data_IF_883890647831
#
_entry.id   IF_883890647831
#
_cell.length_a   1.000
_cell.length_b   1.000
_cell.length_c   1.000
_cell.angle_alpha   90.00
_cell.angle_beta   90.00
_cell.angle_gamma   90.00
#
_symmetry.space_group_name_H-M   'P 1'
#
loop_
_entity.id
_entity.type
_entity.pdbx_description
1 polymer ?
#
# COMPACT_ATOMS: atom_id res chain seq x y z
N UNK A 1 -13.50 15.02 6.70
CA UNK A 1 -13.11 15.35 5.12
C UNK A 1 -12.07 14.12 5.11
N UNK A 2 -11.74 12.74 4.89
CA UNK A 2 -10.34 11.77 4.73
C UNK A 2 -9.30 12.68 3.72
N UNK A 3 -8.41 12.86 4.89
CA UNK A 3 -7.14 13.60 4.60
C UNK A 3 -5.88 12.67 4.01
N UNK A 4 -6.40 11.63 4.48
CA UNK A 4 -4.75 10.76 4.00
C UNK A 4 -4.67 10.15 2.63
N UNK A 5 -3.84 9.62 1.79
CA UNK A 5 -3.53 8.97 0.40
C UNK A 5 -3.23 7.75 1.43
N UNK A 6 -3.82 6.61 0.91
CA UNK A 6 -3.21 5.15 0.93
C UNK A 6 -2.77 4.15 -0.04
N UNK A 7 -1.61 4.16 0.10
CA UNK A 7 -1.23 2.95 -1.09
C UNK A 7 -1.44 1.54 -1.21
N UNK A 8 -1.87 0.89 -1.73
CA UNK A 8 -1.79 -0.52 -1.72
C UNK A 8 -1.32 -0.94 -2.75
N UNK A 9 -1.37 -2.41 -2.84
CA UNK A 9 -1.12 -2.96 -3.88
C UNK A 9 0.01 -4.13 -3.69
N UNK A 10 0.40 -5.27 -4.65
CA UNK A 10 1.64 -6.26 -4.56
C UNK A 10 2.87 -5.68 -4.22
N UNK A 11 3.17 -5.91 -3.33
CA UNK A 11 4.94 -6.27 -3.26
C UNK A 11 5.67 -5.84 -4.44
N UNK A 12 6.67 -5.03 -4.47
CA UNK A 12 7.58 -4.39 -5.43
C UNK A 12 6.99 -3.96 -6.56
N UNK A 13 5.40 -3.45 -5.94
CA UNK A 13 5.02 -2.38 -7.16
C UNK A 13 5.37 -1.13 -6.86
N UNK A 14 6.61 -0.39 -5.81
CA UNK A 14 6.73 0.46 -5.57
C UNK A 14 6.10 1.88 -4.53
N UNK A 15 5.51 0.56 -3.45
CA UNK A 15 4.40 1.69 -3.11
C UNK A 15 5.41 2.95 -1.66
N UNK A 16 6.33 2.12 -0.77
CA UNK A 16 7.09 2.65 -0.43
C UNK A 16 8.16 3.96 -1.01
N UNK A 17 8.65 3.84 -2.33
CA UNK A 17 9.29 4.47 -2.81
C UNK A 17 8.17 5.92 -3.18
N UNK A 18 7.40 5.35 -3.52
CA UNK A 18 6.25 6.28 -4.77
C UNK A 18 5.60 7.72 -3.46
N UNK A 19 5.53 6.36 -2.35
CA UNK A 19 4.54 6.84 -1.28
C UNK A 19 5.47 8.32 -0.45
N UNK A 20 6.73 7.99 -0.72
CA UNK A 20 7.83 8.88 0.08
C UNK A 20 7.55 10.31 -1.17
N UNK A 21 7.70 9.77 -2.37
CA UNK A 21 7.68 11.52 -3.75
C UNK A 21 6.42 11.94 -3.12
N UNK A 22 5.39 11.39 -3.18
CA UNK A 22 4.03 11.73 -3.19
C UNK A 22 3.76 12.78 -1.69
N UNK A 23 4.51 12.70 -0.78
CA UNK A 23 4.39 12.95 0.96
C UNK A 23 5.24 14.09 0.61
N UNK A 24 6.50 14.51 0.05
CA UNK A 24 7.40 15.30 -0.76
C UNK A 24 6.38 16.15 -1.09
N UNK A 25 5.97 15.93 -2.20
CA UNK A 25 5.18 17.02 -3.16
C UNK A 25 4.05 17.86 -2.61
N UNK A 26 3.46 16.87 -1.71
CA UNK A 26 1.94 17.70 -0.81
C UNK A 26 2.17 18.24 0.25
N UNK A 27 3.74 17.93 0.72
CA UNK A 27 3.77 18.29 2.30
C UNK A 27 3.46 18.27 3.04
N UNK A 28 3.39 16.81 3.19
CA UNK A 28 2.37 15.85 4.05
C UNK A 28 3.28 14.62 4.44
N UNK A 29 2.99 13.89 5.82
CA UNK A 29 3.59 13.45 6.13
C UNK A 29 3.56 12.01 5.51
N UNK A 30 4.77 10.83 5.95
CA UNK A 30 4.96 9.83 5.12
C UNK A 30 5.03 8.84 6.31
N UNK A 31 4.32 7.52 6.26
CA UNK A 31 4.50 6.29 6.72
C UNK A 31 4.21 5.12 6.21
N UNK A 32 5.50 4.09 6.18
CA UNK A 32 5.38 3.04 5.72
C UNK A 32 4.83 1.66 7.32
N UNK A 33 3.77 1.46 6.85
CA UNK A 33 3.64 0.38 7.82
C UNK A 33 3.99 -0.68 7.82
N UNK A 34 5.38 -1.40 7.10
CA UNK A 34 6.42 -2.25 7.30
C UNK A 34 7.08 -1.88 8.37
N UNK A 35 7.43 -0.72 7.32
CA UNK A 35 8.49 -0.11 8.65
C UNK A 35 8.38 0.30 10.18
N UNK A 36 7.08 0.49 10.03
CA UNK A 36 6.45 1.16 11.49
C UNK A 36 6.58 -0.41 12.40
N UNK A 37 6.11 -1.27 11.75
CA UNK A 37 5.63 -2.82 12.50
C UNK A 37 7.10 -2.55 12.82
N UNK A 38 7.94 -2.53 12.12
CA UNK A 38 9.49 -3.48 12.22
C UNK A 38 10.14 -2.33 13.48
N UNK A 39 9.83 -0.93 13.54
CA UNK A 39 10.07 -0.61 14.33
C UNK A 39 9.71 -0.88 15.79
N UNK A 40 8.52 -1.01 15.78
CA UNK A 40 7.74 -1.23 16.99
C UNK A 40 7.87 -2.60 17.29
N UNK A 41 8.31 -3.42 16.81
CA UNK A 41 8.49 -4.73 17.04
C UNK A 41 10.19 -5.00 17.36
N UNK A 42 10.85 -4.06 17.22
CA UNK A 42 12.32 -4.27 17.04
C UNK A 42 12.94 -5.35 16.87
N UNK A 43 12.02 -5.41 15.67
CA UNK A 43 12.45 -7.09 14.92
C UNK A 43 12.52 -6.58 13.29
N UNK A 44 13.09 -7.14 12.56
CA UNK A 44 12.56 -7.70 10.70
C UNK A 44 11.64 -8.05 10.92
N UNK A 45 10.64 -8.03 9.47
CA UNK A 45 9.13 -8.81 9.17
C UNK A 45 9.84 -10.30 9.21
N UNK A 46 10.91 -10.75 8.99
CA UNK A 46 11.29 -11.79 8.29
C UNK A 46 11.36 -12.41 9.92
N UNK A 47 11.74 -11.90 10.93
CA UNK A 47 12.46 -12.28 12.03
C UNK A 47 11.00 -12.50 12.81
N UNK A 48 9.80 -12.08 12.41
CA UNK A 48 8.34 -11.73 13.15
C UNK A 48 7.98 -12.91 12.32
N UNK A 49 7.88 -13.39 11.27
CA UNK A 49 6.95 -14.46 10.83
C UNK A 49 7.84 -15.79 11.34
N UNK A 50 9.04 -15.51 11.29
CA UNK A 50 10.31 -16.60 11.64
C UNK A 50 9.91 -17.21 13.60
N UNK A 51 9.48 -15.85 14.36
CA UNK A 51 9.13 -16.43 15.80
C UNK A 51 7.46 -16.45 16.06
N UNK A 52 6.83 -15.59 15.19
CA UNK A 52 5.71 -15.83 15.75
C UNK A 52 4.15 -15.99 15.17
N UNK A 53 4.95 -16.43 13.95
CA UNK A 53 4.09 -16.61 12.39
C UNK A 53 3.38 -16.26 11.58
N UNK A 54 2.69 -16.11 10.59
CA UNK A 54 1.64 -14.55 9.87
C UNK A 54 0.99 -14.56 10.41
N UNK A 55 0.35 -15.11 11.72
CA UNK A 55 -1.17 -14.68 12.12
C UNK A 55 -0.85 -13.66 13.16
N UNK A 56 0.48 -13.49 14.13
CA UNK A 56 0.68 -12.45 14.89
C UNK A 56 1.03 -11.49 14.06
N UNK A 57 1.82 -11.40 12.86
CA UNK A 57 2.44 -10.30 11.71
C UNK A 57 0.78 -9.53 11.61
N UNK A 58 -0.38 -10.06 11.02
CA UNK A 58 -1.45 -9.63 10.67
C UNK A 58 -2.33 -8.77 12.12
N UNK A 59 -2.14 -9.85 13.21
CA UNK A 59 -2.61 -8.65 14.52
C UNK A 59 -1.81 -7.67 14.54
N UNK A 60 -0.87 -7.28 14.35
CA UNK A 60 0.23 -6.06 14.32
C UNK A 60 -0.37 -5.10 13.33
N UNK A 61 -0.33 -5.92 11.76
CA UNK A 61 -0.68 -4.92 10.81
C UNK A 61 -1.95 -4.43 11.21
N UNK A 62 -3.16 -4.85 11.75
CA UNK A 62 -4.49 -4.51 11.79
C UNK A 62 -4.04 -3.71 13.13
N UNK A 63 -3.78 -3.65 13.78
CA UNK A 63 -3.32 -3.01 15.05
C UNK A 63 -3.14 -1.48 14.51
N UNK A 64 -2.08 -1.51 13.96
CA UNK A 64 -1.51 -0.36 12.84
C UNK A 64 -2.70 0.15 12.14
N UNK A 65 -3.16 -0.82 11.63
CA UNK A 65 -4.14 0.14 10.73
C UNK A 65 -5.30 1.03 11.22
N UNK A 66 -5.62 0.27 12.37
CA UNK A 66 -7.04 1.14 13.56
C UNK A 66 -6.72 2.14 13.70
N UNK A 67 -5.19 2.65 13.70
CA UNK A 67 -4.83 4.03 14.09
C UNK A 67 -4.60 5.40 12.92
N UNK A 68 -5.63 4.58 11.70
CA UNK A 68 -5.46 5.62 10.95
C UNK A 68 -6.32 6.79 10.71
N UNK A 69 -7.24 6.13 11.85
CA UNK A 69 -8.55 7.32 12.37
C UNK A 69 -7.68 8.41 13.10
N UNK A 70 -6.75 8.39 13.59
CA UNK A 70 -5.58 9.65 14.32
C UNK A 70 -4.75 10.47 13.28
N UNK A 71 -4.98 9.80 12.01
CA UNK A 71 -3.97 10.28 11.24
C UNK A 71 -4.41 11.59 10.26
N UNK A 72 -3.87 12.73 9.32
CA UNK A 72 -4.24 13.77 9.07
C UNK A 72 -2.86 13.59 7.78
N UNK A 73 -3.19 14.32 6.85
CA UNK A 73 -2.49 14.69 5.28
C UNK A 73 -1.28 13.69 5.90
N UNK A 74 -1.61 12.36 5.29
CA UNK A 74 -0.71 11.44 5.72
C UNK A 74 -0.97 10.76 4.48
N UNK A 75 0.73 10.29 3.35
CA UNK A 75 0.80 8.74 2.44
C UNK A 75 0.82 7.89 3.20
N UNK A 76 -0.04 7.18 3.47
CA UNK A 76 0.73 5.39 3.87
C UNK A 76 0.84 4.52 2.85
N UNK A 77 2.11 4.17 2.83
CA UNK A 77 2.33 3.04 2.33
C UNK A 77 2.06 1.41 3.05
N UNK A 78 1.02 0.62 2.66
CA UNK A 78 0.83 -0.71 3.55
C UNK A 78 1.15 -1.53 2.81
N UNK A 79 1.90 -2.42 3.66
CA UNK A 79 2.21 -3.77 3.54
C UNK A 79 1.15 -4.33 2.55
N UNK A 80 1.38 -5.50 1.35
CA UNK A 80 1.29 -5.86 0.13
C UNK A 80 -0.03 -6.67 0.48
N UNK A 81 -0.56 -7.31 1.26
CA UNK A 81 -1.45 -8.28 1.98
C UNK A 81 -2.72 -7.36 3.13
N UNK A 82 -2.64 -6.38 3.31
CA UNK A 82 -3.14 -5.19 4.55
C UNK A 82 -4.46 -5.50 3.46
N UNK A 83 -4.94 -5.30 2.58
CA UNK A 83 -6.02 -4.81 1.99
C UNK A 83 -7.11 -6.19 1.68
N UNK A 84 -6.58 -7.32 2.07
CA UNK A 84 -7.30 -8.65 2.34
C UNK A 84 -8.02 -8.54 3.23
N UNK A 85 -7.77 -8.57 4.27
CA UNK A 85 -8.57 -8.86 5.38
C UNK A 85 -9.54 -7.23 5.68
N UNK A 86 -11.23 -7.93 5.66
CA UNK A 86 -12.12 -7.05 5.30
C UNK A 86 -11.95 -5.91 6.51
N UNK A 87 -11.62 -5.96 7.86
CA UNK A 87 -11.92 -4.68 8.46
C UNK A 87 -10.48 -3.91 8.32
N UNK A 88 -9.69 -4.18 8.06
CA UNK A 88 -8.54 -3.38 7.73
C UNK A 88 -9.28 -2.49 6.39
N UNK A 89 -9.44 -3.23 5.33
CA UNK A 89 -10.21 -2.60 3.87
C UNK A 89 -11.22 -1.36 4.61
N UNK A 90 -11.76 -2.00 5.56
CA UNK A 90 -12.90 -0.71 6.45
C UNK A 90 -12.23 0.19 7.04
N UNK A 91 -11.30 0.40 8.06
CA UNK A 91 -10.62 1.24 8.40
C UNK A 91 -9.80 2.16 7.26
N UNK A 92 -9.07 1.49 6.37
CA UNK A 92 -8.42 2.39 5.10
C UNK A 92 -9.54 2.83 4.31
N UNK A 93 -10.68 2.32 4.50
CA UNK A 93 -11.80 3.16 3.13
C UNK A 93 -13.04 4.42 3.85
N UNK A 94 -12.75 4.48 5.13
CA UNK A 94 -13.08 5.18 6.36
C UNK A 94 -12.17 6.23 6.08
N UNK A 95 -11.05 6.22 6.13
CA UNK A 95 -9.71 7.04 6.66
C UNK A 95 -8.69 7.46 5.72
N UNK A 96 -8.95 7.24 4.04
CA UNK A 96 -8.37 7.43 3.66
C UNK A 96 -8.97 7.30 1.62
N UNK A 97 -8.10 7.83 1.11
CA UNK A 97 -8.26 7.77 -0.64
C UNK A 97 -6.89 6.87 -0.98
N UNK A 98 -7.63 5.66 -1.44
CA UNK A 98 -7.54 4.52 -1.50
C UNK A 98 -6.82 4.06 -3.15
N UNK A 99 -5.14 3.94 -3.08
CA UNK A 99 -4.78 4.06 -4.66
C UNK A 99 -3.90 2.70 -4.80
N UNK A 100 -4.80 1.71 -5.66
CA UNK A 100 -3.40 0.30 -5.61
C UNK A 100 -2.95 1.02 -6.84
N UNK A 101 -1.29 0.64 -6.74
CA UNK A 101 0.01 0.39 -7.54
C UNK A 101 -0.06 -1.37 -7.98
N UNK A 102 -0.32 -1.00 -9.31
CA UNK A 102 -0.31 -2.22 -9.90
C UNK A 102 0.83 -2.53 -11.23
N UNK A 103 1.50 -3.37 -11.12
CA UNK A 103 2.56 -3.55 -11.92
C UNK A 103 2.54 -5.07 -12.51
N UNK A 104 3.31 -5.17 -14.12
CA UNK A 104 3.29 -6.86 -14.19
C UNK A 104 4.21 -7.87 -13.33
N UNK A 105 3.82 -8.70 -13.60
CA UNK A 105 4.69 -9.81 -12.58
C UNK A 105 5.98 -10.11 -12.89
N UNK A 106 6.21 -9.19 -14.52
CA UNK A 106 7.87 -9.48 -14.61
C UNK A 106 8.87 -8.31 -14.36
N UNK A 107 7.93 -7.75 -14.38
CA UNK A 107 8.51 -6.23 -13.30
C UNK A 107 8.38 -5.83 -12.02
N UNK A 108 7.52 -6.71 -10.95
CA UNK A 108 7.52 -7.18 -9.83
C UNK A 108 9.05 -7.61 -9.68
N UNK A 109 8.94 -9.07 -10.66
CA UNK A 109 10.33 -10.19 -10.30
C UNK A 109 11.53 -9.17 -10.37
N UNK A 110 12.12 -8.73 -11.60
CA UNK A 110 12.75 -7.55 -12.13
C UNK A 110 12.98 -6.36 -10.63
N UNK A 111 11.89 -5.92 -9.94
CA UNK A 111 12.05 -5.03 -9.19
C UNK A 111 12.81 -5.78 -7.85
N UNK A 112 12.07 -6.81 -7.50
CA UNK A 112 12.31 -7.43 -5.90
C UNK A 112 13.42 -8.09 -6.09
N UNK A 113 14.43 -8.56 -7.54
CA UNK A 113 15.61 -9.20 -7.34
C UNK A 113 17.01 -7.92 -7.16
N UNK A 114 16.48 -7.13 -7.35
CA UNK A 114 16.81 -6.23 -7.40
C UNK A 114 17.40 -5.40 -5.30
N UNK A 115 16.21 -5.84 -5.08
CA UNK A 115 16.25 -5.72 -3.37
C UNK A 115 16.95 -6.57 -2.67
N UNK A 116 17.56 -6.37 -1.80
CA UNK A 116 18.14 -7.26 -0.71
C UNK A 116 16.86 -7.68 0.20
N UNK A 117 15.76 -7.14 0.44
CA UNK A 117 15.14 -8.08 1.23
C UNK A 117 14.72 -8.97 1.20
N UNK A 118 14.23 -9.98 2.53
CA UNK A 118 13.65 -11.17 2.29
C UNK A 118 12.06 -11.05 2.33
N UNK A 119 11.69 -11.69 1.38
CA UNK A 119 10.14 -11.72 1.12
C UNK A 119 9.63 -13.07 1.71
N UNK A 120 9.05 -13.02 2.38
CA UNK A 120 8.77 -14.83 3.18
C UNK A 120 7.75 -15.20 2.56
N UNK A 121 6.71 -14.69 1.70
CA UNK A 121 5.42 -15.53 0.84
C UNK A 121 6.04 -15.62 -0.53
N UNK A 122 6.87 -14.43 -0.76
CA UNK A 122 7.69 -15.04 -2.32
C UNK A 122 8.51 -15.63 -2.43
N UNK A 123 9.24 -16.31 -2.07
CA UNK A 123 10.38 -16.93 -1.75
C UNK A 123 10.74 -18.41 -1.88
N UNK A 124 9.33 -19.10 -1.77
CA UNK A 124 9.04 -20.53 -1.59
C UNK A 124 8.58 -20.74 -3.45
N UNK A 125 9.46 -21.13 -4.37
CA UNK A 125 9.18 -22.44 -5.01
C UNK A 125 9.35 -21.03 -6.55
N UNK A 126 9.20 -21.14 -7.67
CA UNK A 126 9.47 -20.10 -8.89
C UNK A 126 8.96 -18.69 -8.17
N UNK A 127 9.28 -17.97 -8.15
CA UNK A 127 9.18 -16.38 -7.82
C UNK A 127 7.99 -15.86 -8.82
N UNK A 128 8.39 -16.28 -10.02
CA UNK A 128 7.07 -15.61 -10.89
C UNK A 128 6.08 -16.17 -10.73
N UNK A 129 6.11 -17.45 -11.06
CA UNK A 129 4.89 -18.43 -10.33
C UNK A 129 4.14 -17.95 -9.33
N UNK A 130 4.54 -17.63 -8.31
CA UNK A 130 4.38 -17.56 -6.98
C UNK A 130 3.34 -15.80 -7.21
N UNK A 131 4.25 -15.24 -8.02
CA UNK A 131 3.79 -13.56 -7.87
C UNK A 131 2.05 -13.43 -8.63
N UNK A 132 2.53 -14.28 -9.96
CA UNK A 132 0.99 -14.25 -10.47
C UNK A 132 0.02 -15.44 -9.33
N UNK A 133 0.50 -15.95 -8.91
CA UNK A 133 -0.82 -17.11 -8.13
C UNK A 133 -1.42 -15.79 -7.06
N UNK A 134 -0.10 -15.09 -6.03
CA UNK A 134 -1.19 -14.39 -5.27
C UNK A 134 -1.24 -13.13 -5.87
N UNK A 135 -0.74 -12.12 -6.87
CA UNK A 135 -1.83 -11.20 -7.39
C UNK A 135 -2.86 -11.74 -7.58
N UNK A 136 -3.47 -13.29 -8.23
CA UNK A 136 -4.96 -13.84 -8.68
C UNK A 136 -5.68 -13.65 -7.74
N UNK A 137 -5.24 -14.34 -6.47
CA UNK A 137 -5.71 -14.83 -5.40
C UNK A 137 -6.26 -13.01 -4.96
N UNK A 138 -5.57 -12.05 -5.02
CA UNK A 138 -5.69 -11.02 -4.68
C UNK A 138 -6.51 -9.57 -5.46
N UNK A 139 -6.69 -9.88 -6.42
CA UNK A 139 -6.70 -9.05 -7.85
C UNK A 139 -8.37 -8.66 -7.34
N UNK A 140 -9.28 -9.16 -6.65
CA UNK A 140 -10.34 -8.84 -5.88
C UNK A 140 -10.49 -7.34 -5.32
N UNK A 141 -9.66 -7.63 -4.39
CA UNK A 141 -9.36 -6.95 -3.14
C UNK A 141 -8.71 -5.52 -3.37
N UNK A 142 -7.52 -5.68 -4.43
CA UNK A 142 -7.10 -4.78 -5.41
C UNK A 142 -7.99 -3.58 -6.09
N UNK A 143 -9.00 -4.81 -6.17
CA UNK A 143 -9.77 -3.82 -7.37
C UNK A 143 -10.98 -2.90 -6.31
N UNK A 144 -10.89 -3.01 -5.18
CA UNK A 144 -11.78 -2.21 -4.41
C UNK A 144 -10.89 -1.25 -4.01
N UNK A 145 -10.16 -0.35 -4.68
CA UNK A 145 -9.66 1.17 -4.36
C UNK A 145 -10.37 1.55 -4.80
N UNK A 146 -10.19 2.84 -4.56
CA UNK A 146 -10.50 4.07 -5.28
C UNK A 146 -9.81 4.59 -6.60
N UNK A 147 -8.45 4.06 -6.93
CA UNK A 147 -8.01 4.12 -7.78
C UNK A 147 -7.04 3.49 -8.61
N UNK A 148 -6.20 3.38 -9.77
CA UNK A 148 -5.39 2.54 -10.21
C UNK A 148 -4.58 2.71 -10.69
N UNK A 149 -3.07 3.14 -10.38
CA UNK A 149 -2.01 3.26 -11.40
C UNK A 149 -1.27 2.37 -11.81
N UNK A 150 -1.48 2.40 -13.17
CA UNK A 150 -0.54 1.07 -13.59
C UNK A 150 1.32 1.53 -13.91
N UNK A 151 2.49 0.97 -13.00
CA UNK A 151 3.70 1.80 -12.65
C UNK A 151 4.67 0.98 -13.99
N UNK A 152 4.22 0.40 -14.69
CA UNK A 152 5.23 -0.60 -15.63
C UNK A 152 6.22 0.46 -16.50
N UNK A 153 5.49 1.42 -17.15
CA UNK A 153 5.78 2.62 -18.51
C UNK A 153 5.69 3.80 -18.00
N UNK A 154 5.99 4.09 -16.51
CA UNK A 154 5.92 5.39 -16.00
C UNK A 154 7.34 5.23 -14.57
N UNK A 155 7.56 6.49 -15.01
CA UNK A 155 8.64 7.31 -14.02
C UNK A 155 8.12 7.33 -12.03
N UNK A 156 8.79 7.14 -11.89
CA UNK A 156 8.06 7.35 -10.10
C UNK A 156 7.51 8.70 -10.21
N UNK A 157 7.90 9.64 -10.56
CA UNK A 157 7.67 10.89 -10.32
C UNK A 157 6.34 11.11 -11.09
N UNK A 158 6.31 10.55 -12.69
CA UNK A 158 4.60 10.44 -13.57
C UNK A 158 3.50 9.72 -12.47
N UNK A 159 4.15 8.30 -11.55
CA UNK A 159 3.14 7.96 -10.95
C UNK A 159 2.91 8.90 -10.02
N UNK A 160 3.41 9.37 -8.98
CA UNK A 160 3.59 10.55 -7.87
C UNK A 160 2.14 11.50 -7.97
N UNK A 161 2.94 11.60 -9.58
CA UNK A 161 1.32 12.89 -10.08
C UNK A 161 0.22 12.51 -10.11
N UNK A 162 0.50 11.17 -11.21
CA UNK A 162 -0.91 10.88 -11.47
C UNK A 162 -1.88 10.38 -10.02
N UNK A 163 -1.72 10.07 -8.90
CA UNK A 163 -1.99 9.49 -7.51
C UNK A 163 -2.76 11.53 -7.27
N UNK A 164 -1.54 12.12 -7.39
CA UNK A 164 -2.15 13.82 -6.55
C UNK A 164 -3.34 13.86 -7.32
N UNK A 165 -3.30 13.56 -8.82
CA UNK A 165 -4.49 14.68 -9.52
C UNK A 165 -5.42 13.73 -9.63
N UNK A 166 -5.45 12.27 -9.35
CA UNK A 166 -6.61 11.52 -8.80
C UNK A 166 -7.47 12.08 -7.34
N UNK A 167 -6.23 12.26 -6.60
CA UNK A 167 -6.73 12.67 -5.14
C UNK A 167 -7.62 14.12 -5.36
N UNK A 168 -7.31 15.10 -6.08
CA UNK A 168 -7.62 15.89 -6.62
C UNK A 168 -8.96 16.46 -6.66
N UNK A 169 -8.71 15.76 -8.13
CA UNK A 169 -10.31 15.02 -8.72
C UNK A 169 -11.35 14.58 -7.41
N UNK A 170 -10.89 13.77 -6.51
CA UNK A 170 -11.66 13.21 -5.42
C UNK A 170 -12.06 14.32 -4.42
N UNK A 171 -11.71 15.08 -4.49
CA UNK A 171 -11.78 16.43 -3.42
C UNK A 171 -12.47 17.20 -3.94
N UNK A 172 -12.24 17.75 -5.52
CA UNK A 172 -13.33 18.46 -6.30
C UNK A 172 -15.12 17.84 -6.22
N UNK A 173 -15.13 16.74 -6.30
CA UNK A 173 -16.13 15.60 -6.25
C UNK A 173 -16.75 15.53 -5.05
N UNK A 174 -16.09 15.49 -3.71
CA UNK A 174 -16.40 15.20 -2.41
C UNK A 174 -17.08 17.48 -2.22
N UNK A 175 -16.27 18.15 -2.80
CA UNK A 175 -16.67 19.25 -2.50
C UNK A 175 -17.89 19.50 -3.31
N UNK A 176 -18.34 19.59 -4.23
CA UNK A 176 -19.30 19.67 -5.16
C UNK A 176 -20.38 19.12 -4.54
N UNK A 177 -20.12 17.62 -4.16
CA UNK A 177 -21.91 16.86 -3.55
C UNK A 177 -22.08 17.39 -2.06
N UNK A 178 -20.76 18.03 -1.62
CA UNK A 178 -21.55 19.06 -0.04
C UNK A 178 -22.25 20.33 -0.51
N UNK A 179 -22.02 21.15 -1.72
CA UNK A 179 -22.55 22.20 -2.18
C UNK A 179 -24.25 22.08 -2.51
N UNK A 180 -24.44 20.73 -2.92
CA UNK A 180 -25.64 20.55 -3.63
C UNK A 180 -26.84 20.12 -2.93
N UNK A 181 -26.42 19.54 -1.77
CA UNK A 181 -26.99 18.67 -0.78
C UNK A 181 -27.20 19.49 0.53
#
# INVERSE_FOLDING_TARGET
MTSNIILTGFSGTGKSHIGYIVSQMMRWDFMDTDDELTKRASATIEEIFKNYGESKFRQMEKALISEFSDLSNFVISTGGGAIVDEENYKYMKENGFIVCLEAKADTINARIKQQHNVRPLISQGDPHERINQLKSQRQHQYAMSDWTVHTDHLTPIQVAREIIRAWEIRQDQIYEQVRLG
#
